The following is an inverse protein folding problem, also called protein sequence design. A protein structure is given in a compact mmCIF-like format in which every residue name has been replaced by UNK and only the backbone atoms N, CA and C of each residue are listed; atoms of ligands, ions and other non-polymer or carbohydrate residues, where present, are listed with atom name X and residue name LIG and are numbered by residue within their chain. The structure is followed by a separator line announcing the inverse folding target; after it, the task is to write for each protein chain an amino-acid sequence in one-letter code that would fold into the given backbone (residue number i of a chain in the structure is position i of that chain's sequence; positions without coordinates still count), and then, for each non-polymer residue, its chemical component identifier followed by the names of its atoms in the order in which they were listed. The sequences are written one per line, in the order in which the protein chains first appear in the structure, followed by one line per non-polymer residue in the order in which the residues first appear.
data_IF_266083398127
#
_entry.id   IF_266083398127
#
_cell.length_a   1.000
_cell.length_b   1.000
_cell.length_c   1.000
_cell.angle_alpha   90.00
_cell.angle_beta   90.00
_cell.angle_gamma   90.00
#
_symmetry.space_group_name_H-M   'P 1'
#
loop_
_entity.id
_entity.type
_entity.pdbx_description
1 polymer ?
#
# COMPACT_ATOMS: atom_id res chain seq x y z
N UNK A 1 6.08 14.17 14.91
CA UNK A 1 7.35 12.95 14.43
C UNK A 1 7.38 12.75 12.78
N UNK A 2 8.02 12.71 12.36
CA UNK A 2 8.60 12.34 10.76
C UNK A 2 8.74 10.91 10.91
N UNK A 3 7.76 10.69 9.63
CA UNK A 3 8.02 8.97 9.69
C UNK A 3 8.52 8.92 8.12
N UNK A 4 9.65 7.67 8.14
CA UNK A 4 9.89 7.43 6.78
C UNK A 4 9.65 6.59 5.93
N UNK A 5 9.51 6.49 4.67
CA UNK A 5 8.54 5.45 3.50
C UNK A 5 9.57 3.91 3.81
N UNK A 6 10.89 4.27 4.23
CA UNK A 6 11.35 3.04 4.59
C UNK A 6 11.29 2.24 5.87
N UNK A 7 10.58 2.82 6.90
CA UNK A 7 9.63 2.21 7.75
C UNK A 7 8.47 1.63 7.30
N UNK A 8 7.66 2.01 6.17
CA UNK A 8 6.56 1.45 5.76
C UNK A 8 6.85 -0.17 5.08
N UNK A 9 8.36 -0.24 4.55
CA UNK A 9 8.10 -1.57 3.77
C UNK A 9 8.40 -2.68 5.06
N UNK A 10 7.49 -3.71 4.54
CA UNK A 10 7.13 -5.21 5.31
C UNK A 10 5.64 -4.58 5.97
N UNK A 11 5.68 -3.59 6.13
CA UNK A 11 3.83 -3.51 6.90
C UNK A 11 2.77 -4.21 6.22
N UNK A 12 2.36 -4.43 7.02
CA UNK A 12 0.11 -5.21 6.78
C UNK A 12 -0.35 -3.79 5.91
N UNK A 13 -0.56 -4.06 4.62
CA UNK A 13 -1.92 -2.99 4.81
C UNK A 13 -3.58 -3.48 5.21
N UNK A 14 -4.10 -2.76 5.47
CA UNK A 14 -5.30 -3.36 6.15
C UNK A 14 -6.72 -2.05 5.20
N UNK A 15 -7.81 -2.49 5.38
CA UNK A 15 -8.72 -1.44 4.52
C UNK A 15 -9.31 -1.18 6.07
N UNK A 16 -10.08 0.08 5.87
CA UNK A 16 -11.21 0.58 6.88
C UNK A 16 -12.06 -0.21 7.33
N UNK A 17 -12.65 -1.21 7.02
CA UNK A 17 -13.17 -2.28 7.63
C UNK A 17 -12.74 -3.65 7.84
N UNK A 18 -11.07 -3.68 7.85
CA UNK A 18 -10.40 -4.39 9.00
C UNK A 18 -9.90 -5.62 8.48
N UNK A 19 -9.80 -5.91 6.55
CA UNK A 19 -9.57 -6.72 5.74
C UNK A 19 -8.27 -6.52 5.43
N UNK A 20 -7.34 -7.56 5.78
CA UNK A 20 -5.86 -7.85 5.65
C UNK A 20 -5.90 -7.61 3.22
N UNK A 21 -5.10 -6.79 3.14
CA UNK A 21 -4.69 -6.83 1.32
C UNK A 21 -3.50 -7.46 1.42
N UNK A 22 -2.41 -7.62 2.25
CA UNK A 22 -1.18 -7.72 2.28
C UNK A 22 0.00 -6.94 2.87
N UNK A 23 1.48 -7.18 2.33
CA UNK A 23 2.67 -6.13 2.53
C UNK A 23 3.29 -5.77 1.82
N UNK A 24 3.23 -3.85 2.15
CA UNK A 24 3.85 -2.78 1.25
C UNK A 24 5.39 -3.48 1.02
N UNK A 25 5.63 -3.82 -0.18
CA UNK A 25 6.92 -4.40 -1.22
C UNK A 25 7.82 -2.56 -1.37
N UNK A 26 6.75 -1.59 -1.98
CA UNK A 26 7.42 -0.59 -2.80
C UNK A 26 6.89 0.92 -2.85
N UNK A 27 7.10 1.40 -3.72
CA UNK A 27 6.36 2.43 -3.87
C UNK A 27 6.61 3.48 -5.12
N UNK A 28 5.89 3.96 -5.73
CA UNK A 28 5.85 4.90 -7.03
C UNK A 28 6.15 5.92 -6.60
N UNK A 29 7.42 6.70 -7.09
CA UNK A 29 7.62 8.22 -6.79
C UNK A 29 8.02 8.97 -7.79
N UNK A 30 7.29 10.08 -7.92
CA UNK A 30 8.20 11.19 -8.87
C UNK A 30 9.37 11.51 -8.35
N UNK A 31 10.04 11.09 -9.30
CA UNK A 31 11.72 11.49 -9.13
C UNK A 31 12.11 12.73 -9.56
N UNK A 32 11.99 13.76 -9.49
CA UNK A 32 11.64 14.91 -9.93
C UNK A 32 11.43 15.96 -8.93
N UNK A 33 10.15 15.63 -8.26
CA UNK A 33 9.49 16.44 -6.95
C UNK A 33 9.60 15.31 -5.54
N UNK A 34 9.51 14.39 -5.65
CA UNK A 34 9.38 13.65 -4.77
C UNK A 34 8.52 13.03 -4.00
N UNK A 35 6.87 13.38 -4.79
CA UNK A 35 5.69 13.08 -4.54
C UNK A 35 5.25 11.46 -5.28
N UNK A 36 4.68 10.97 -3.86
CA UNK A 36 4.04 9.74 -3.78
C UNK A 36 2.86 9.40 -4.39
N UNK A 37 2.81 8.32 -5.42
CA UNK A 37 2.02 8.69 -6.31
C UNK A 37 1.02 7.07 -5.62
N UNK A 38 1.38 6.25 -5.61
CA UNK A 38 0.98 4.70 -4.94
C UNK A 38 1.85 4.03 -3.99
N UNK A 39 1.12 3.19 -3.45
CA UNK A 39 1.84 1.76 -2.40
C UNK A 39 1.45 0.58 -3.33
N UNK A 40 2.81 -0.25 -3.54
CA UNK A 40 2.61 -1.74 -3.94
C UNK A 40 2.88 -2.13 -3.09
N UNK A 41 1.56 -2.90 -3.17
CA UNK A 41 1.40 -3.95 -1.68
C UNK A 41 1.22 -5.71 -2.46
N UNK A 42 2.35 -6.73 -2.00
CA UNK A 42 1.79 -8.20 -2.36
C UNK A 42 1.25 -8.38 -1.78
N UNK A 43 -0.21 -9.27 -2.62
CA UNK A 43 -1.76 -9.45 -1.96
C UNK A 43 -1.38 -10.65 -0.87
N UNK A 44 -2.16 -11.06 -0.38
CA UNK A 44 -2.37 -12.03 1.08
C UNK A 44 -2.68 -13.17 -0.04
N UNK A 45 -2.60 -14.41 0.77
CA UNK A 45 -3.20 -15.22 -0.16
C UNK A 45 -4.54 -15.59 -0.09
N UNK A 46 -5.42 -14.80 0.75
CA UNK A 46 -7.10 -14.54 0.25
C UNK A 46 -7.37 -13.36 -0.26
N UNK A 47 -6.82 -12.51 -0.93
CA UNK A 47 -6.93 -11.65 -1.41
C UNK A 47 -6.96 -11.87 -3.53
N UNK A 48 -8.18 -12.07 -4.00
CA UNK A 48 -7.80 -12.15 -5.46
C UNK A 48 -7.75 -10.92 -6.03
N UNK A 49 -6.62 -10.98 -6.53
CA UNK A 49 -5.68 -10.04 -7.02
C UNK A 49 -6.52 -9.30 -8.46
N UNK A 50 -7.10 -9.78 -8.84
CA UNK A 50 -8.21 -9.57 -10.03
C UNK A 50 -9.03 -8.54 -9.94
N UNK A 51 -9.67 -8.51 -8.52
CA UNK A 51 -10.43 -7.67 -7.99
C UNK A 51 -9.94 -6.07 -8.15
N UNK A 52 -8.61 -5.82 -7.97
CA UNK A 52 -8.19 -4.70 -8.07
C UNK A 52 -6.97 -4.19 -9.25
N UNK A 53 -6.22 -3.11 -9.29
CA UNK A 53 -5.50 -2.87 -10.58
C UNK A 53 -4.12 -3.55 -9.86
N UNK A 54 -3.20 -4.16 -10.75
CA UNK A 54 -1.80 -4.93 -10.80
C UNK A 54 -1.49 -4.05 -11.55
N UNK A 55 0.36 -4.12 -10.50
CA UNK A 55 1.33 -3.86 -11.58
C UNK A 55 1.70 -5.63 -12.36
N UNK A 56 2.72 -5.56 -13.52
CA UNK A 56 3.47 -6.42 -14.10
C UNK A 56 4.13 -7.64 -13.18
N UNK A 57 4.02 -7.68 -11.98
CA UNK A 57 4.63 -8.21 -11.08
C UNK A 57 3.41 -8.96 -9.64
N UNK A 58 2.70 -8.63 -10.58
CA UNK A 58 1.11 -8.56 -9.87
C UNK A 58 0.68 -8.26 -8.31
N UNK A 59 1.76 -7.18 -8.01
CA UNK A 59 1.05 -6.10 -6.77
C UNK A 59 0.45 -5.37 -7.03
N UNK A 60 -0.17 -5.47 -5.89
CA UNK A 60 -1.96 -4.15 -5.85
C UNK A 60 -1.02 -3.05 -5.80
N UNK A 61 -1.68 -2.13 -6.94
CA UNK A 61 -1.34 -0.67 -6.97
C UNK A 61 -2.30 0.20 -6.24
N UNK A 62 -2.26 0.84 -5.11
CA UNK A 62 -2.71 1.27 -3.99
C UNK A 62 -2.50 2.81 -3.97
N UNK A 63 -3.42 3.57 -4.19
CA UNK A 63 -3.38 5.26 -4.18
C UNK A 63 -2.59 6.12 -2.96
N UNK A 64 -1.29 6.57 -3.14
CA UNK A 64 -0.87 6.89 -1.45
C UNK A 64 -1.75 7.52 -1.15
N UNK A 65 -2.64 8.52 -1.39
CA UNK A 65 -3.61 9.56 -0.93
C UNK A 65 -5.04 8.33 0.16
N UNK A 66 -4.66 6.95 -0.39
CA UNK A 66 -5.97 6.11 0.43
C UNK A 66 -5.11 5.99 1.75
N UNK A 67 -3.83 6.03 2.29
CA UNK A 67 -3.36 6.07 3.54
C UNK A 67 -3.71 6.93 4.28
N UNK A 68 -4.89 5.98 5.48
CA UNK A 68 -5.27 6.74 6.56
C UNK A 68 -4.44 7.19 7.67
N UNK A 69 -3.87 5.70 8.03
CA UNK A 69 -3.04 5.74 9.24
C UNK A 69 -1.72 4.88 8.99
N UNK A 70 -0.81 5.56 10.16
CA UNK A 70 0.44 4.68 9.87
C UNK A 70 0.87 4.20 11.35
N UNK A 71 0.98 2.85 11.83
CA UNK A 71 1.19 2.37 13.19
C UNK A 71 1.56 0.86 13.23
N UNK A 72 1.02 0.40 13.70
CA UNK A 72 1.52 -1.86 13.92
C UNK A 72 1.18 -1.92 12.33
N UNK A 73 0.18 -1.80 11.75
CA UNK A 73 -0.31 -1.38 10.67
C UNK A 73 -0.63 -0.25 9.60
N UNK A 74 -0.32 -0.84 8.71
CA UNK A 74 -0.63 0.83 7.50
C UNK A 74 -2.42 0.95 7.12
N UNK A 75 -3.51 1.66 7.61
CA UNK A 75 -4.84 1.77 7.22
C UNK A 75 -4.97 2.57 5.84
N UNK A 76 -5.81 1.45 5.27
CA UNK A 76 -6.40 2.26 3.41
C UNK A 76 -7.88 2.19 3.74
N UNK A 77 -7.79 3.86 2.87
CA UNK A 77 -9.10 3.85 2.08
C UNK A 77 -9.47 3.23 0.82
N UNK A 78 -10.28 2.10 0.75
CA UNK A 78 -10.55 1.42 -0.33
C UNK A 78 -11.85 1.48 -0.98
N UNK A 79 -12.24 2.25 -1.47
CA UNK A 79 -13.27 2.39 -1.68
C UNK A 79 -14.31 0.97 -2.62
#
# INVERSE_FOLDING_TARGET
MKKFITELRGKTVMTNDGKILGMIENFVVDTKTGQLHHVLVVPAEEVEPRLYKTDSQGRLVLPFTSMRSVRDVVVMDIG
#
